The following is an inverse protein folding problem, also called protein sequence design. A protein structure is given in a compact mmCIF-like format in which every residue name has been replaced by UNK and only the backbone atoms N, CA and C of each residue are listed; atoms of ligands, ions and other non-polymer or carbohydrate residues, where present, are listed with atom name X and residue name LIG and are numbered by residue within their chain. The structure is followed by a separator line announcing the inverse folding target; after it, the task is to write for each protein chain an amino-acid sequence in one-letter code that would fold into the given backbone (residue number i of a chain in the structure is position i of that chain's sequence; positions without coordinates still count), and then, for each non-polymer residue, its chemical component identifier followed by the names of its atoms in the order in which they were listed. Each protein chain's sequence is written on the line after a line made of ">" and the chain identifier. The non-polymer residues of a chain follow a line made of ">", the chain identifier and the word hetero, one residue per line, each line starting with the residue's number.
data_IF_627388143946
#
_entry.id   IF_627388143946
#
_cell.length_a   1.000
_cell.length_b   1.000
_cell.length_c   1.000
_cell.angle_alpha   90.00
_cell.angle_beta   90.00
_cell.angle_gamma   90.00
#
_symmetry.space_group_name_H-M   'P 1'
#
loop_
_entity.id
_entity.type
_entity.pdbx_description
1 polymer ?
#
# COMPACT_ATOMS: atom_id res chain seq x y z
N UNK A 1 69.73 55.24 -17.59
CA UNK A 1 69.67 54.94 -16.25
C UNK A 1 68.36 54.93 -15.33
N UNK A 2 67.65 53.84 -14.82
CA UNK A 2 66.62 53.70 -13.68
C UNK A 2 66.84 52.28 -14.18
N UNK A 3 67.60 51.55 -13.25
CA UNK A 3 67.66 50.73 -12.06
C UNK A 3 66.36 50.13 -11.80
N UNK A 4 66.86 48.74 -11.05
CA UNK A 4 65.68 47.77 -10.48
C UNK A 4 65.10 47.89 -8.93
N UNK A 5 63.95 47.74 -8.69
CA UNK A 5 64.39 46.92 -7.34
C UNK A 5 62.63 46.59 -6.80
N UNK A 6 62.54 45.09 -7.08
CA UNK A 6 61.83 44.16 -5.98
C UNK A 6 61.05 44.66 -5.31
N UNK A 7 59.44 44.07 -4.92
CA UNK A 7 58.75 43.73 -4.01
C UNK A 7 58.90 44.43 -2.40
N UNK A 8 57.84 44.62 -1.70
CA UNK A 8 56.88 43.57 -1.13
C UNK A 8 55.52 44.30 -0.63
N UNK A 9 54.27 43.21 -0.84
CA UNK A 9 53.32 43.62 -0.02
C UNK A 9 51.97 42.62 0.33
N UNK A 10 52.49 41.65 1.41
CA UNK A 10 51.57 41.10 2.18
C UNK A 10 50.71 42.04 2.49
N UNK A 11 49.53 41.72 2.34
CA UNK A 11 47.94 41.58 3.22
C UNK A 11 47.41 41.32 2.15
N UNK A 12 46.54 40.35 1.91
CA UNK A 12 45.27 40.22 1.61
C UNK A 12 45.30 38.72 2.31
N UNK A 13 44.77 37.80 3.51
CA UNK A 13 44.29 36.72 4.10
C UNK A 13 42.92 36.50 3.76
N UNK A 14 42.05 36.62 3.03
CA UNK A 14 40.58 36.46 3.28
C UNK A 14 39.93 36.70 1.53
N UNK A 15 39.51 35.99 1.11
CA UNK A 15 38.43 35.51 -0.01
C UNK A 15 39.29 34.21 -1.30
N UNK A 16 39.81 33.54 -0.11
CA UNK A 16 39.89 31.89 -1.12
C UNK A 16 39.69 31.04 0.18
N UNK A 17 38.12 31.00 0.29
CA UNK A 17 37.77 29.35 1.04
C UNK A 17 37.29 28.26 0.01
N UNK A 18 37.65 27.43 0.38
CA UNK A 18 37.12 26.56 -1.29
C UNK A 18 35.72 26.16 -1.02
N UNK A 19 35.52 26.09 -2.53
CA UNK A 19 33.83 25.66 -2.70
C UNK A 19 33.06 24.71 -1.67
N UNK A 20 32.24 25.58 -1.16
CA UNK A 20 31.41 25.01 -0.29
C UNK A 20 30.22 24.25 -1.34
N UNK A 21 30.24 23.65 -2.12
CA UNK A 21 29.68 22.63 -2.89
C UNK A 21 29.61 20.89 -3.37
N UNK A 22 29.55 20.10 -2.01
CA UNK A 22 29.96 18.97 -1.84
C UNK A 22 29.30 18.49 -0.86
N UNK A 23 28.53 18.64 -0.18
CA UNK A 23 27.64 18.30 1.30
C UNK A 23 26.41 18.38 0.97
N UNK A 24 26.10 18.86 -0.02
CA UNK A 24 24.12 19.20 -0.06
C UNK A 24 23.78 17.46 -0.78
N UNK A 25 24.35 16.99 -1.87
CA UNK A 25 24.17 15.87 -1.96
C UNK A 25 23.99 14.66 -1.58
N UNK A 26 25.16 14.34 -0.22
CA UNK A 26 25.38 13.05 0.53
C UNK A 26 24.33 13.37 1.39
N UNK A 27 23.85 14.47 1.85
CA UNK A 27 22.89 14.48 3.27
C UNK A 27 21.76 14.59 2.51
N UNK A 28 21.03 14.37 1.41
CA UNK A 28 19.71 14.73 0.60
C UNK A 28 19.54 13.14 -0.11
N UNK A 29 20.85 12.32 0.01
CA UNK A 29 20.19 10.96 -0.29
C UNK A 29 19.95 10.14 1.16
N UNK A 30 20.93 10.38 2.15
CA UNK A 30 20.49 9.92 3.02
C UNK A 30 19.26 10.01 4.17
N UNK A 31 18.87 10.87 3.45
CA UNK A 31 17.61 11.25 4.46
C UNK A 31 16.56 10.95 3.21
N UNK A 32 16.77 10.97 1.96
CA UNK A 32 15.52 10.07 1.29
C UNK A 32 15.66 8.75 1.60
N UNK A 33 17.20 8.21 1.73
CA UNK A 33 17.40 6.52 1.84
C UNK A 33 16.29 6.48 3.11
N UNK A 34 16.32 7.30 4.59
CA UNK A 34 15.84 7.55 5.29
C UNK A 34 13.90 7.75 5.63
N UNK A 35 13.70 8.39 4.50
CA UNK A 35 12.15 8.57 4.28
C UNK A 35 11.93 7.69 3.52
N UNK A 36 12.04 6.80 2.52
CA UNK A 36 12.34 5.62 1.44
C UNK A 36 11.79 4.84 2.70
N UNK A 37 13.24 4.11 3.54
CA UNK A 37 12.56 3.17 4.23
C UNK A 37 11.53 3.50 5.13
N UNK A 38 10.95 4.76 6.11
CA UNK A 38 10.01 4.51 7.14
C UNK A 38 8.29 5.00 6.12
N UNK A 39 8.49 4.86 5.09
CA UNK A 39 7.25 4.78 4.56
C UNK A 39 7.10 3.43 3.70
N UNK A 40 7.95 2.50 3.41
CA UNK A 40 7.76 1.23 3.10
C UNK A 40 7.66 0.39 4.51
N UNK A 41 8.24 0.69 5.62
CA UNK A 41 7.98 0.46 6.95
C UNK A 41 6.49 0.15 7.13
N UNK A 42 6.31 1.67 7.29
CA UNK A 42 4.15 2.57 7.65
C UNK A 42 3.93 1.23 6.41
N UNK A 43 3.95 1.18 5.17
CA UNK A 43 2.85 0.66 4.31
C UNK A 43 2.87 -1.14 4.79
N UNK A 44 4.20 -1.69 4.87
CA UNK A 44 4.05 -3.22 5.56
C UNK A 44 3.44 -3.24 6.78
N UNK A 45 3.43 -2.44 8.08
CA UNK A 45 2.86 -2.06 9.40
C UNK A 45 0.99 -1.89 8.41
N UNK A 46 0.82 -1.45 7.61
CA UNK A 46 -0.65 -1.05 7.44
C UNK A 46 -1.25 -2.51 6.67
N UNK A 47 -0.40 -3.05 6.21
CA UNK A 47 -0.44 -4.12 5.83
C UNK A 47 -0.70 -5.11 6.24
N UNK A 48 0.23 -5.38 7.90
CA UNK A 48 -0.20 -6.56 8.70
C UNK A 48 -1.30 -6.27 9.64
N UNK A 49 -1.40 -4.55 9.75
CA UNK A 49 -2.96 -4.56 10.32
C UNK A 49 -4.19 -5.14 9.84
N UNK A 50 -3.95 -4.82 8.43
CA UNK A 50 -4.97 -5.51 7.55
C UNK A 50 -5.11 -6.79 7.48
N UNK A 51 -4.34 -6.97 7.69
CA UNK A 51 -4.36 -8.96 8.18
C UNK A 51 -4.79 -9.06 9.11
N UNK A 52 -4.63 -8.78 10.14
CA UNK A 52 -5.09 -9.18 11.70
C UNK A 52 -6.58 -8.81 11.71
N UNK A 53 -6.92 -7.70 10.66
CA UNK A 53 -8.53 -7.61 10.49
C UNK A 53 -9.41 -8.66 9.94
N UNK A 54 -8.80 -9.18 8.77
CA UNK A 54 -9.11 -10.36 8.43
C UNK A 54 -8.97 -11.74 9.11
N UNK A 55 -7.96 -11.76 9.64
CA UNK A 55 -7.99 -12.99 10.37
C UNK A 55 -8.72 -13.55 11.39
N UNK A 56 -8.93 -12.28 12.05
CA UNK A 56 -9.90 -12.23 13.63
C UNK A 56 -11.34 -12.12 13.12
N UNK A 57 -11.31 -11.83 12.22
CA UNK A 57 -13.16 -11.06 11.34
C UNK A 57 -13.53 -9.99 12.26
N UNK A 58 -12.47 -9.10 12.12
CA UNK A 58 -12.96 -8.13 12.84
C UNK A 58 -13.80 -7.35 11.28
N UNK A 59 -15.13 -6.89 11.63
CA UNK A 59 -16.03 -5.94 10.99
C UNK A 59 -15.72 -4.72 11.38
N UNK A 60 -15.75 -3.47 10.54
CA UNK A 60 -15.39 -1.96 11.09
C UNK A 60 -16.85 -1.73 11.55
N UNK A 61 -16.58 -1.08 12.68
CA UNK A 61 -17.87 -0.66 13.02
C UNK A 61 -18.70 0.67 12.12
N UNK A 62 -20.08 0.69 11.94
CA UNK A 62 -20.46 0.82 11.12
C UNK A 62 -20.26 2.85 11.57
N UNK A 63 -19.46 3.14 10.14
CA UNK A 63 -18.70 4.30 10.08
C UNK A 63 -20.06 5.65 9.22
N UNK A 64 -21.07 5.79 10.34
CA UNK A 64 -22.26 6.35 9.71
C UNK A 64 -21.33 7.50 8.92
N UNK A 65 -22.03 7.84 7.60
CA UNK A 65 -21.73 8.69 6.43
C UNK A 65 -22.39 10.06 7.29
N UNK A 66 -21.30 10.98 7.38
CA UNK A 66 -21.41 12.14 7.95
C UNK A 66 -22.46 12.26 7.94
N UNK A 67 -23.81 13.26 8.45
CA UNK A 67 -25.43 13.44 8.39
C UNK A 67 -25.38 14.68 7.56
N UNK A 68 -24.32 15.55 7.33
CA UNK A 68 -23.81 16.59 6.56
C UNK A 68 -23.38 15.96 5.19
N UNK A 69 -22.76 15.22 4.73
CA UNK A 69 -21.59 14.64 3.72
C UNK A 69 -22.79 13.78 2.17
N UNK A 70 -23.93 13.75 2.92
CA UNK A 70 -24.72 13.45 1.79
C UNK A 70 -24.89 11.82 1.28
N UNK A 71 -25.77 10.59 1.62
CA UNK A 71 -25.50 9.28 1.02
C UNK A 71 -24.82 9.20 0.39
N UNK A 72 -23.85 8.79 0.00
CA UNK A 72 -22.99 8.32 -1.33
C UNK A 72 -23.42 6.84 -1.44
N UNK A 73 -24.24 6.92 -2.43
CA UNK A 73 -24.82 5.66 -3.13
C UNK A 73 -23.66 5.39 -4.03
N UNK A 74 -23.13 4.06 -3.37
CA UNK A 74 -21.87 3.05 -4.43
C UNK A 74 -22.80 2.22 -5.25
N UNK A 75 -22.79 2.82 -6.27
CA UNK A 75 -23.71 1.88 -7.39
C UNK A 75 -22.77 1.63 -8.62
N UNK A 76 -23.15 0.88 -9.58
CA UNK A 76 -22.46 0.61 -10.78
C UNK A 76 -23.10 2.33 -12.09
N UNK A 77 -23.72 2.67 -11.48
CA UNK A 77 -24.20 4.07 -12.60
C UNK A 77 -23.57 5.02 -11.48
N UNK A 78 -23.12 4.71 -10.52
CA UNK A 78 -22.06 5.96 -9.59
C UNK A 78 -20.88 6.09 -10.31
N UNK A 79 -20.03 4.57 -10.62
CA UNK A 79 -18.87 4.95 -11.71
C UNK A 79 -19.05 4.72 -13.19
N UNK A 80 -20.16 4.78 -13.79
CA UNK A 80 -20.61 5.59 -15.38
C UNK A 80 -20.68 6.65 -14.95
N UNK A 81 -20.90 7.82 -14.19
CA UNK A 81 -21.01 9.00 -14.48
C UNK A 81 -19.76 9.51 -13.47
N UNK A 82 -19.04 8.73 -12.42
CA UNK A 82 -18.11 9.72 -11.74
C UNK A 82 -16.77 8.66 -11.53
N UNK A 83 -16.08 8.11 -12.90
CA UNK A 83 -15.22 6.92 -13.02
C UNK A 83 -14.16 7.25 -12.21
N UNK A 84 -13.79 8.82 -11.86
CA UNK A 84 -12.52 9.44 -11.02
C UNK A 84 -12.88 8.66 -9.34
N UNK A 85 -14.20 8.32 -8.73
CA UNK A 85 -14.29 7.80 -7.78
C UNK A 85 -13.42 6.24 -7.34
N UNK A 86 -12.76 5.68 -8.92
CA UNK A 86 -12.19 4.29 -8.80
C UNK A 86 -10.94 5.15 -8.25
N UNK A 87 -9.96 5.96 -8.20
CA UNK A 87 -8.80 6.54 -8.55
C UNK A 87 -8.45 6.05 -7.00
N UNK A 88 -9.29 6.31 -6.30
CA UNK A 88 -9.09 6.11 -4.20
C UNK A 88 -9.39 4.71 -4.16
N UNK A 89 -10.29 3.86 -4.75
CA UNK A 89 -11.06 2.36 -4.61
C UNK A 89 -9.81 1.15 -4.79
N UNK A 90 -8.97 1.62 -6.37
CA UNK A 90 -7.66 1.11 -7.17
C UNK A 90 -7.21 0.82 -5.55
N UNK A 91 -6.03 1.61 -5.06
CA UNK A 91 -5.16 1.45 -4.13
C UNK A 91 -5.92 0.62 -3.16
N UNK A 92 -6.80 1.35 -2.22
CA UNK A 92 -7.31 0.40 -1.19
C UNK A 92 -7.57 -1.28 -1.58
N UNK A 93 -8.31 -1.42 -2.90
CA UNK A 93 -8.51 -2.62 -3.39
C UNK A 93 -7.62 -3.68 -3.24
N UNK A 94 -6.43 -2.84 -4.09
CA UNK A 94 -5.60 -3.75 -4.59
C UNK A 94 -4.45 -4.21 -2.98
N UNK A 95 -4.64 -3.55 -1.81
CA UNK A 95 -3.98 -3.26 -0.92
C UNK A 95 -4.94 -4.46 0.23
N UNK A 96 -6.31 -4.45 0.29
CA UNK A 96 -6.97 -5.50 0.76
C UNK A 96 -6.98 -7.01 0.17
N UNK A 97 -6.56 -7.19 -1.23
CA UNK A 97 -6.38 -8.40 -1.53
C UNK A 97 -5.33 -8.57 -1.05
N UNK A 98 -4.22 -7.96 -1.23
CA UNK A 98 -2.79 -8.24 -0.67
C UNK A 98 -2.75 -9.35 0.66
N UNK A 99 -3.86 -8.56 1.10
CA UNK A 99 -4.02 -8.64 2.89
C UNK A 99 -4.62 -10.05 3.02
N UNK A 100 -5.66 -10.19 2.17
CA UNK A 100 -6.61 -11.63 2.47
C UNK A 100 -5.90 -13.14 1.71
N UNK A 101 -4.88 -12.45 0.55
CA UNK A 101 -4.40 -13.52 -0.42
C UNK A 101 -3.20 -14.34 0.72
N UNK A 102 -2.42 -13.38 1.18
CA UNK A 102 -1.32 -13.62 2.44
C UNK A 102 -2.17 -14.54 3.37
N UNK A 103 -3.41 -14.46 3.54
CA UNK A 103 -3.28 -15.32 4.82
C UNK A 103 -3.70 -16.61 4.06
N UNK A 104 -4.73 -16.44 3.02
CA UNK A 104 -4.80 -18.27 2.29
C UNK A 104 -3.31 -19.30 1.82
N UNK A 105 -2.11 -18.16 1.85
CA UNK A 105 -1.27 -18.97 1.00
C UNK A 105 -0.52 -19.25 2.09
N UNK A 106 -0.71 -18.64 3.86
CA UNK A 106 0.27 -19.31 4.53
C UNK A 106 -0.80 -20.41 5.20
N UNK A 107 -1.72 -20.79 5.04
CA UNK A 107 -2.54 -22.07 5.94
C UNK A 107 -2.15 -23.13 4.41
N UNK A 108 -1.58 -22.94 3.59
CA UNK A 108 -1.30 -24.19 2.82
C UNK A 108 0.43 -24.40 2.71
N UNK A 109 1.02 -23.92 3.64
CA UNK A 109 2.48 -23.64 3.63
C UNK A 109 2.96 -24.71 5.15
N UNK A 110 1.79 -25.25 5.31
CA UNK A 110 2.28 -25.85 6.76
C UNK A 110 2.40 -27.40 7.12
N UNK A 111 3.14 -27.94 5.82
CA UNK A 111 3.20 -29.51 5.62
C UNK A 111 4.36 -29.68 4.70
N UNK A 112 5.51 -29.28 4.73
CA UNK A 112 6.54 -30.49 4.52
C UNK A 112 7.69 -30.70 5.43
N UNK A 113 7.37 -31.59 6.51
CA UNK A 113 8.19 -32.28 6.94
C UNK A 113 9.58 -32.79 6.05
N UNK A 114 10.93 -32.34 6.03
CA UNK A 114 12.21 -32.85 5.01
C UNK A 114 13.11 -32.81 5.46
N UNK A 115 13.27 -33.55 6.92
CA UNK A 115 14.56 -33.90 7.55
C UNK A 115 15.10 -35.04 6.22
N UNK A 116 16.15 -34.15 5.43
CA UNK A 116 17.00 -34.87 4.51
C UNK A 116 18.06 -33.63 3.87
N UNK A 117 19.51 -33.63 4.25
CA UNK A 117 20.50 -33.49 3.85
C UNK A 117 20.48 -32.32 2.31
N UNK A 118 21.41 -32.07 1.94
CA UNK A 118 22.26 -31.30 1.11
C UNK A 118 22.20 -31.35 -0.19
N UNK A 119 21.51 -29.64 -0.76
CA UNK A 119 22.37 -28.84 -1.70
C UNK A 119 22.28 -27.85 -1.51
N UNK A 120 23.19 -26.86 -1.89
CA UNK A 120 23.50 -25.59 -1.92
C UNK A 120 23.31 -25.26 -3.60
N UNK A 121 22.11 -25.10 -3.75
CA UNK A 121 21.85 -23.91 -5.35
C UNK A 121 20.55 -23.28 -5.28
N UNK A 122 19.90 -23.31 -4.07
CA UNK A 122 18.32 -22.86 -3.72
C UNK A 122 18.30 -21.34 -3.97
N UNK A 123 18.75 -20.78 -4.59
CA UNK A 123 18.32 -18.75 -5.20
C UNK A 123 17.03 -18.99 -5.56
N UNK A 124 15.86 -18.79 -5.06
CA UNK A 124 14.66 -18.38 -5.75
C UNK A 124 13.53 -18.80 -6.10
N UNK A 125 12.99 -20.10 -4.90
CA UNK A 125 11.65 -20.76 -4.87
C UNK A 125 10.80 -19.53 -4.66
N UNK A 126 11.23 -17.94 -3.24
CA UNK A 126 10.17 -17.21 -3.29
C UNK A 126 9.74 -16.31 -3.86
N UNK A 127 10.88 -15.83 -4.50
CA UNK A 127 10.71 -14.60 -5.77
C UNK A 127 9.77 -14.93 -7.04
N UNK A 128 9.79 -16.13 -7.59
CA UNK A 128 8.80 -16.34 -8.32
C UNK A 128 7.31 -16.80 -8.23
N UNK A 129 7.23 -17.46 -6.63
CA UNK A 129 5.70 -17.64 -5.73
C UNK A 129 5.30 -16.27 -5.68
N UNK A 130 6.03 -14.91 -5.02
CA UNK A 130 5.58 -13.49 -5.14
C UNK A 130 5.23 -12.68 -7.01
N UNK A 131 6.03 -13.12 -7.72
CA UNK A 131 5.24 -12.43 -9.15
C UNK A 131 4.26 -13.10 -9.53
N UNK A 132 3.98 -14.68 -8.97
CA UNK A 132 2.68 -15.22 -9.13
C UNK A 132 1.47 -14.64 -8.45
N UNK A 133 1.63 -14.40 -7.09
CA UNK A 133 0.84 -13.61 -6.22
C UNK A 133 0.34 -12.34 -6.74
N UNK A 134 1.31 -11.64 -7.15
CA UNK A 134 1.25 -10.32 -7.55
C UNK A 134 0.20 -10.11 -9.12
N UNK A 135 1.00 -11.13 -10.27
CA UNK A 135 0.16 -11.07 -11.03
C UNK A 135 -1.37 -11.75 -10.73
N UNK A 136 -1.41 -12.71 -10.20
CA UNK A 136 -3.00 -13.27 -9.36
C UNK A 136 -3.93 -11.88 -8.76
N UNK A 137 -3.11 -11.27 -8.13
CA UNK A 137 -3.62 -10.15 -7.49
C UNK A 137 -4.21 -9.33 -8.55
N UNK A 138 -3.12 -8.64 -9.22
CA UNK A 138 -3.45 -7.40 -10.04
C UNK A 138 -5.11 -8.14 -11.30
N UNK A 139 -4.80 -9.10 -11.56
CA UNK A 139 -6.27 -10.23 -12.44
C UNK A 139 -7.51 -9.91 -11.21
N UNK A 140 -7.53 -10.32 -10.05
CA UNK A 140 -8.56 -9.89 -9.37
C UNK A 140 -9.19 -8.95 -8.88
N UNK A 141 -7.72 -7.94 -8.70
CA UNK A 141 -8.93 -6.39 -8.74
C UNK A 141 -8.58 -5.79 -9.94
N UNK A 142 -8.38 -6.25 -11.10
CA UNK A 142 -9.00 -5.73 -12.11
C UNK A 142 -10.63 -6.14 -12.77
N UNK A 143 -10.68 -7.79 -12.09
CA UNK A 143 -12.40 -8.05 -12.04
C UNK A 143 -13.03 -7.70 -10.79
N UNK A 144 -11.93 -7.30 -9.55
CA UNK A 144 -13.59 -6.70 -8.80
C UNK A 144 -13.45 -5.40 -9.23
N UNK A 145 -13.03 -4.53 -9.72
CA UNK A 145 -13.41 -3.24 -10.60
C UNK A 145 -14.16 -3.45 -11.72
N UNK A 146 -14.52 -4.53 -12.43
CA UNK A 146 -15.34 -4.63 -13.49
C UNK A 146 -16.36 -5.22 -12.65
N UNK A 147 -16.33 -6.23 -11.67
CA UNK A 147 -17.88 -6.61 -11.07
C UNK A 147 -18.52 -4.98 -10.36
N UNK A 148 -17.33 -4.49 -9.68
CA UNK A 148 -17.94 -2.86 -9.23
C UNK A 148 -18.69 -1.81 -10.15
N UNK A 149 -18.27 -1.96 -11.86
CA UNK A 149 -18.76 -1.28 -12.84
C UNK A 149 -20.12 -1.83 -13.20
N UNK A 150 -20.91 -3.11 -12.87
CA UNK A 150 -21.30 -3.57 -13.83
C UNK A 150 -22.86 -4.29 -12.42
N UNK A 151 -22.54 -4.67 -11.14
CA UNK A 151 -23.12 -4.99 -9.75
C UNK A 151 -23.27 -4.10 -8.91
N UNK A 152 -24.20 -4.06 -8.43
CA UNK A 152 -24.24 -3.83 -7.10
C UNK A 152 -23.24 -4.65 -5.93
N UNK A 153 -22.32 -4.51 -5.33
CA UNK A 153 -21.86 -5.44 -4.51
C UNK A 153 -21.78 -5.78 -3.35
N UNK A 154 -23.60 -4.91 -3.15
CA UNK A 154 -24.24 -5.59 -1.65
C UNK A 154 -25.33 -6.98 -2.06
N UNK A 155 -25.50 -7.19 -3.58
CA UNK A 155 -26.07 -8.25 -3.65
C UNK A 155 -25.63 -9.74 -3.82
N UNK A 156 -26.17 -10.70 -3.30
CA UNK A 156 -25.72 -11.75 -3.23
C UNK A 156 -25.00 -12.56 -4.68
N UNK A 157 -25.49 -12.27 -5.80
CA UNK A 157 -24.66 -12.40 -7.60
C UNK A 157 -23.69 -11.67 -7.35
N UNK A 158 -23.11 -10.55 -6.98
CA UNK A 158 -21.92 -9.93 -7.21
C UNK A 158 -21.09 -10.47 -6.00
N UNK A 159 -21.77 -10.76 -4.57
CA UNK A 159 -20.52 -11.61 -3.87
C UNK A 159 -20.44 -12.64 -4.48
N UNK A 160 -21.21 -13.59 -4.87
CA UNK A 160 -21.13 -14.89 -5.46
C UNK A 160 -19.76 -14.88 -6.29
N UNK A 161 -19.87 -13.96 -7.12
CA UNK A 161 -18.81 -14.02 -8.55
C UNK A 161 -17.15 -13.49 -7.52
N UNK A 162 -17.01 -12.75 -6.37
CA UNK A 162 -16.05 -12.22 -5.54
C UNK A 162 -15.84 -13.92 -4.90
N UNK A 163 -16.74 -14.51 -4.76
CA UNK A 163 -16.68 -15.83 -3.54
C UNK A 163 -15.44 -16.71 -3.60
N UNK A 164 -15.87 -16.32 -4.61
CA UNK A 164 -14.44 -18.26 -5.64
C UNK A 164 -12.91 -17.57 -5.95
N UNK A 165 -12.60 -16.28 -5.48
CA UNK A 165 -11.43 -15.80 -5.16
C UNK A 165 -10.94 -15.76 -3.76
N UNK A 166 -12.08 -14.98 -2.82
CA UNK A 166 -11.82 -14.38 -1.45
C UNK A 166 -12.70 -15.38 -0.72
N UNK A 167 -13.44 -16.16 -1.26
CA UNK A 167 -13.76 -17.29 -0.04
C UNK A 167 -14.56 -16.86 1.13
N UNK A 168 -13.98 -17.60 2.30
CA UNK A 168 -15.10 -16.83 3.44
C UNK A 168 -14.51 -15.28 3.90
N UNK A 169 -13.34 -14.53 3.37
CA UNK A 169 -13.31 -13.19 3.38
C UNK A 169 -14.15 -11.95 2.55
N UNK A 170 -14.94 -12.57 1.51
CA UNK A 170 -15.81 -12.14 0.80
C UNK A 170 -16.60 -11.02 1.41
N UNK A 171 -17.63 -11.70 2.35
CA UNK A 171 -18.48 -10.82 2.90
C UNK A 171 -17.60 -8.85 3.67
N UNK A 172 -17.15 -10.04 4.65
CA UNK A 172 -15.95 -9.04 5.16
C UNK A 172 -14.97 -7.55 4.39
N UNK A 173 -14.93 -8.55 2.83
CA UNK A 173 -14.28 -7.32 2.36
C UNK A 173 -15.17 -6.41 1.39
N UNK A 174 -16.75 -7.10 0.97
CA UNK A 174 -17.52 -6.18 0.35
C UNK A 174 -18.11 -5.10 1.83
N UNK A 175 -17.98 -5.57 3.08
CA UNK A 175 -18.62 -4.73 4.10
C UNK A 175 -17.37 -3.36 4.22
N UNK A 176 -16.57 -3.58 4.26
CA UNK A 176 -15.35 -3.06 4.20
C UNK A 176 -15.21 -1.83 3.20
N UNK A 177 -15.40 -2.22 2.06
CA UNK A 177 -15.29 -1.44 0.68
C UNK A 177 -16.13 -0.94 0.79
N UNK A 178 -17.30 -0.93 1.49
CA UNK A 178 -18.82 -0.48 1.24
C UNK A 178 -18.19 1.11 2.37
N UNK A 179 -17.86 0.44 3.07
CA UNK A 179 -17.55 1.46 4.14
C UNK A 179 -16.61 2.60 3.61
N UNK A 180 -15.25 1.87 3.19
CA UNK A 180 -14.48 3.35 2.57
C UNK A 180 -14.86 3.84 1.45
N UNK A 181 -15.44 3.34 0.53
CA UNK A 181 -16.40 4.51 -0.51
C UNK A 181 -16.85 4.87 -0.10
N UNK A 182 -18.10 4.80 0.79
CA UNK A 182 -18.70 6.23 1.10
C UNK A 182 -18.12 7.15 1.78
N UNK A 183 -16.95 6.67 2.90
CA UNK A 183 -16.11 7.80 3.25
C UNK A 183 -15.86 8.90 2.79
N UNK A 184 -15.36 10.06 3.28
CA UNK A 184 -14.28 10.97 2.58
C UNK A 184 -12.71 10.75 2.80
N UNK A 185 -12.23 9.67 3.50
CA UNK A 185 -11.18 9.56 3.54
C UNK A 185 -10.18 9.07 2.93
N UNK A 186 -8.58 9.30 3.21
CA UNK A 186 -7.56 8.97 2.63
C UNK A 186 -7.53 7.33 3.07
N UNK A 187 -6.90 6.73 2.49
CA UNK A 187 -6.53 5.33 2.93
C UNK A 187 -6.01 5.41 4.53
N UNK A 188 -5.21 5.91 5.16
CA UNK A 188 -4.18 6.20 6.15
C UNK A 188 -5.58 6.71 6.73
N UNK A 189 -5.79 7.69 6.59
CA UNK A 189 -7.04 8.44 7.56
C UNK A 189 -8.18 7.33 8.07
N UNK A 190 -8.90 6.19 6.98
CA UNK A 190 -9.67 5.48 7.05
C UNK A 190 -9.39 4.51 8.44
N UNK A 191 -7.76 4.18 8.07
CA UNK A 191 -7.26 2.90 9.15
C UNK A 191 -7.40 4.19 10.33
N UNK A 192 -7.33 4.74 10.62
CA UNK A 192 -6.73 5.53 11.85
C UNK A 192 -8.77 5.88 12.45
N UNK A 193 -9.39 6.05 11.20
CA UNK A 193 -10.63 6.37 11.93
C UNK A 193 -11.75 4.84 12.35
N UNK A 194 -11.47 3.92 11.63
CA UNK A 194 -11.98 3.00 11.44
C UNK A 194 -11.59 2.01 12.89
N UNK A 195 -13.19 1.85 13.60
CA UNK A 195 -13.16 1.25 15.08
C UNK A 195 -13.56 -0.17 14.42
N UNK A 196 -12.84 -0.99 15.03
CA UNK A 196 -13.57 -2.68 15.02
C UNK A 196 -13.91 -2.74 16.72
N UNK A 197 -14.63 -3.87 16.49
CA UNK A 197 -15.22 -4.75 18.26
C UNK A 197 -14.17 -4.72 18.96
N UNK A 198 -13.73 -4.66 19.73
CA UNK A 198 -12.96 -4.87 20.42
C UNK A 198 -13.05 -6.91 21.13
N UNK A 199 -12.00 -7.57 21.14
CA UNK A 199 -12.19 -9.35 21.26
C UNK A 199 -12.86 -9.21 22.38
#
# INVERSE_FOLDING_TARGET
>A
SSQHMTVPYGIIRQLYGPPQRRRRYRNEQRIESTEERSVSDQQQDALEKRRHVYRNRLFVKHMGANRISGFQQITPETFKVFPQRLDRLVPWIRRELRAILSLSTSSSSGGIDTSTTDDYHEQHPSRRRYEEIDTGLELIREYTIAVLKQYDLQTDPAQDLLRDFLHEHTEQFVHELMAFARSPHSIEAYDRAAQYPEP
#
